data_IF_224873192900
#
_entry.id   IF_224873192900
#
_cell.length_a   1.000
_cell.length_b   1.000
_cell.length_c   1.000
_cell.angle_alpha   90.00
_cell.angle_beta   90.00
_cell.angle_gamma   90.00
#
_symmetry.space_group_name_H-M   'P 1'
#
loop_
_entity.id
_entity.type
_entity.pdbx_description
1 polymer ?
#
# COMPACT_ATOMS: atom_id res chain seq x y z
N UNK A 1 -12.84 10.27 36.84
CA UNK A 1 -11.92 8.77 37.21
C UNK A 1 -11.37 9.04 35.84
N UNK A 2 -10.16 8.83 35.39
CA UNK A 2 -10.17 8.59 33.63
C UNK A 2 -8.85 7.39 34.17
N UNK A 3 -9.48 5.83 33.05
CA UNK A 3 -8.03 5.34 33.91
C UNK A 3 -7.20 4.95 32.28
N UNK A 4 -6.50 5.76 31.98
CA UNK A 4 -5.23 5.68 31.26
C UNK A 4 -4.49 4.09 31.51
N UNK A 5 -4.12 3.90 30.50
CA UNK A 5 -4.03 2.01 30.04
C UNK A 5 -3.92 1.88 28.36
N UNK A 6 -4.20 2.71 27.43
CA UNK A 6 -3.99 1.86 26.39
C UNK A 6 -3.71 3.24 25.62
N UNK A 7 -3.03 3.73 25.16
CA UNK A 7 -2.58 4.79 24.64
C UNK A 7 -1.08 5.49 24.05
N UNK A 8 -0.07 3.87 24.17
CA UNK A 8 1.05 4.09 23.99
C UNK A 8 1.95 3.08 22.76
N UNK A 9 0.70 2.84 21.73
CA UNK A 9 1.54 1.75 20.44
C UNK A 9 1.16 3.23 19.12
N UNK A 10 1.22 4.48 19.68
CA UNK A 10 1.46 5.54 18.05
C UNK A 10 2.12 6.22 17.72
N UNK A 11 3.46 6.00 19.02
CA UNK A 11 4.30 7.26 18.81
C UNK A 11 5.67 6.73 18.57
N UNK A 12 5.66 5.70 17.52
CA UNK A 12 6.29 5.42 16.74
C UNK A 12 5.71 5.34 15.12
N UNK A 13 5.03 6.31 14.86
CA UNK A 13 4.24 6.78 13.52
C UNK A 13 6.26 7.07 12.73
N UNK A 14 6.62 6.64 12.15
CA UNK A 14 7.48 6.83 11.02
C UNK A 14 7.33 8.27 10.51
N UNK A 15 7.03 9.31 10.43
CA UNK A 15 6.76 11.00 10.27
C UNK A 15 7.94 10.83 9.25
N UNK A 16 7.77 9.93 7.93
CA UNK A 16 7.83 11.03 6.59
C UNK A 16 7.65 12.29 6.63
N UNK A 17 8.36 13.61 7.17
CA UNK A 17 8.27 14.75 6.99
C UNK A 17 8.31 15.19 5.48
N UNK A 18 7.78 16.10 4.71
CA UNK A 18 7.36 16.72 3.14
C UNK A 18 9.19 16.97 3.29
N UNK A 19 10.07 17.37 3.95
CA UNK A 19 11.31 17.43 3.52
C UNK A 19 12.18 16.69 3.50
N UNK A 20 11.94 15.08 3.65
CA UNK A 20 12.32 14.22 3.42
C UNK A 20 12.73 13.99 1.98
N UNK A 21 13.28 12.81 1.65
CA UNK A 21 13.23 12.47 0.25
C UNK A 21 12.07 11.40 -0.06
N UNK A 22 11.75 11.16 -1.18
CA UNK A 22 10.43 10.60 -1.17
C UNK A 22 10.98 8.56 -1.16
N UNK A 23 9.98 8.23 -0.40
CA UNK A 23 10.68 6.77 -0.20
C UNK A 23 10.73 6.12 -1.68
N UNK A 24 11.57 5.07 -1.61
CA UNK A 24 11.67 4.25 -2.67
C UNK A 24 10.59 3.18 -2.64
N UNK A 25 9.82 2.95 -1.47
CA UNK A 25 8.52 2.12 -1.78
C UNK A 25 8.01 2.41 -1.16
N UNK A 26 6.88 2.06 -1.35
CA UNK A 26 5.53 2.02 -0.28
C UNK A 26 4.42 0.99 -0.37
N UNK A 27 3.99 0.05 0.81
CA UNK A 27 2.68 -0.79 0.50
C UNK A 27 1.87 -0.50 1.53
N UNK A 28 0.83 -0.68 1.21
CA UNK A 28 -0.60 -0.35 1.81
C UNK A 28 -1.38 -1.48 1.67
N UNK A 29 -2.43 -1.35 2.80
CA UNK A 29 -3.47 -2.28 2.69
C UNK A 29 -4.69 -1.22 2.75
N UNK A 30 -5.51 -1.56 1.31
CA UNK A 30 -6.85 -0.95 1.55
C UNK A 30 -7.71 -1.16 2.54
N UNK A 31 -8.31 0.38 3.15
CA UNK A 31 -9.20 -0.22 4.30
C UNK A 31 -10.76 -0.38 3.99
N UNK A 32 -11.44 -1.32 4.52
CA UNK A 32 -12.90 -1.77 3.98
C UNK A 32 -13.91 -0.64 3.45
N UNK A 33 -14.03 -1.37 2.36
CA UNK A 33 -15.13 -0.21 1.80
C UNK A 33 -16.45 -0.84 1.04
N UNK A 34 -17.53 -0.34 1.00
CA UNK A 34 -18.24 -1.13 0.93
C UNK A 34 -18.75 -1.18 -1.04
N UNK A 35 -18.36 -0.51 -1.27
CA UNK A 35 -18.68 0.19 -3.20
C UNK A 35 -17.08 1.00 -3.64
N UNK A 36 -17.56 1.18 -4.63
CA UNK A 36 -16.71 2.19 -5.29
C UNK A 36 -16.75 3.78 -5.27
N UNK A 37 -18.44 4.05 -4.75
CA UNK A 37 -18.56 5.51 -4.42
C UNK A 37 -18.29 5.90 -3.10
N UNK A 38 -17.63 4.85 -2.13
CA UNK A 38 -17.53 4.75 -0.99
C UNK A 38 -16.30 5.95 -0.74
N UNK A 39 -15.77 6.37 0.50
CA UNK A 39 -14.79 7.53 0.35
C UNK A 39 -13.38 6.45 0.99
N UNK A 40 -13.46 5.11 1.44
CA UNK A 40 -12.16 4.67 1.63
C UNK A 40 -11.93 3.72 0.05
N UNK A 41 -12.78 3.59 -0.62
CA UNK A 41 -12.23 3.28 -2.17
C UNK A 41 -11.59 4.60 -2.50
N UNK A 42 -11.81 5.66 -2.44
CA UNK A 42 -11.71 7.10 -3.56
C UNK A 42 -10.58 7.15 -2.71
N UNK A 43 -9.91 7.30 -1.33
CA UNK A 43 -8.84 7.68 -1.16
C UNK A 43 -7.78 6.93 -1.13
N UNK A 44 -8.00 5.10 -1.38
CA UNK A 44 -6.74 3.97 -1.33
C UNK A 44 -6.37 3.91 -2.94
N UNK A 45 -7.54 3.92 -3.75
CA UNK A 45 -7.82 3.54 -5.29
C UNK A 45 -7.23 4.82 -5.76
N UNK A 46 -7.88 6.39 -5.36
CA UNK A 46 -7.55 7.58 -6.44
C UNK A 46 -6.51 8.52 -6.02
N UNK A 47 -7.03 8.94 -4.61
CA UNK A 47 -5.94 9.71 -4.29
C UNK A 47 -4.45 9.79 -3.81
N UNK A 48 -4.59 8.67 -3.09
CA UNK A 48 -3.11 8.03 -2.73
C UNK A 48 -2.25 7.88 -3.88
N UNK A 49 -2.80 6.96 -4.88
CA UNK A 49 -2.02 7.13 -6.07
C UNK A 49 -1.70 7.75 -6.74
N UNK A 50 -2.89 9.00 -7.37
CA UNK A 50 -2.01 10.81 -7.81
C UNK A 50 -1.65 11.04 -6.38
N UNK A 51 -0.93 10.91 -4.80
CA UNK A 51 -0.21 11.83 -4.56
C UNK A 51 0.94 11.20 -4.50
N UNK A 52 1.10 10.08 -4.60
CA UNK A 52 2.30 9.01 -4.40
C UNK A 52 3.36 9.19 -6.42
N UNK A 53 1.91 9.04 -7.09
CA UNK A 53 2.63 9.69 -8.51
C UNK A 53 3.03 10.99 -8.33
N UNK A 54 2.64 12.20 -7.60
CA UNK A 54 3.43 13.36 -8.21
C UNK A 54 4.42 13.25 -7.09
N UNK A 55 4.86 12.62 -5.73
CA UNK A 55 5.79 12.69 -5.11
C UNK A 55 6.95 11.85 -5.77
N UNK A 56 6.89 10.98 -6.83
CA UNK A 56 7.58 10.47 -7.94
C UNK A 56 8.72 9.07 -6.97
N UNK A 57 6.91 8.37 -6.26
CA UNK A 57 7.33 7.22 -5.45
C UNK A 57 8.12 6.15 -6.36
N UNK A 58 8.82 5.37 -6.83
CA UNK A 58 8.87 4.17 -7.59
C UNK A 58 8.30 3.32 -7.80
N UNK A 59 7.95 2.78 -6.67
CA UNK A 59 7.38 1.49 -6.73
C UNK A 59 6.30 1.54 -5.45
N UNK A 60 5.07 1.35 -6.12
CA UNK A 60 3.82 1.08 -4.72
C UNK A 60 3.19 0.31 -4.92
N UNK A 61 2.40 -0.54 -3.84
CA UNK A 61 1.94 -1.51 -3.80
C UNK A 61 0.07 -1.31 -3.02
N UNK A 62 -1.08 -2.09 -3.52
CA UNK A 62 -1.95 -1.84 -3.40
C UNK A 62 -2.36 -3.32 -2.66
N UNK A 63 -2.49 -3.30 -1.33
CA UNK A 63 -3.06 -4.73 -0.84
C UNK A 63 -4.31 -4.31 -0.34
N UNK A 64 -4.91 -5.60 -1.37
CA UNK A 64 -6.67 -5.73 -1.13
C UNK A 64 -7.15 -7.00 -0.90
N UNK A 65 -7.35 -7.10 0.65
CA UNK A 65 -7.99 -8.24 1.21
C UNK A 65 -9.76 -8.54 0.65
N UNK A 66 -10.66 -7.79 0.31
CA UNK A 66 -11.30 -7.87 0.33
C UNK A 66 -11.98 -8.44 -1.88
N UNK A 67 -10.69 -7.63 -2.77
CA UNK A 67 -10.43 -8.16 -4.12
C UNK A 67 -9.59 -9.64 -4.09
N UNK A 68 -8.93 -9.55 -3.09
CA UNK A 68 -8.39 -10.97 -3.13
C UNK A 68 -6.64 -10.44 -3.89
N UNK A 69 -5.95 -9.11 -3.79
CA UNK A 69 -5.38 -9.12 -4.65
C UNK A 69 -4.01 -7.94 -4.33
N UNK A 70 -3.09 -8.68 -5.38
CA UNK A 70 -2.33 -7.32 -4.77
C UNK A 70 -1.96 -6.37 -6.19
N UNK A 71 -1.59 -5.02 -6.07
CA UNK A 71 -1.61 -4.26 -7.41
C UNK A 71 -0.21 -3.52 -7.44
N UNK A 72 0.96 -4.06 -8.12
CA UNK A 72 2.05 -3.25 -8.13
C UNK A 72 1.92 -2.25 -9.07
N UNK A 73 2.31 -1.09 -8.80
CA UNK A 73 2.14 0.36 -9.09
C UNK A 73 3.84 0.55 -9.67
N UNK A 74 4.40 0.29 -10.84
CA UNK A 74 5.47 0.70 -11.16
C UNK A 74 5.41 2.32 -12.24
N UNK A 75 6.15 2.93 -11.37
CA UNK A 75 6.60 4.53 -12.14
C UNK A 75 6.89 5.10 -12.88
N UNK A 76 7.02 4.55 -14.21
CA UNK A 76 7.38 4.67 -15.69
C UNK A 76 7.30 6.01 -16.35
N UNK A 77 8.37 7.18 -16.57
CA UNK A 77 8.00 8.60 -17.06
C UNK A 77 6.88 9.19 -16.44
N UNK A 78 6.96 9.14 -15.17
CA UNK A 78 6.35 9.89 -14.15
C UNK A 78 4.57 9.86 -14.13
N UNK A 79 4.54 8.36 -14.69
CA UNK A 79 2.92 7.64 -14.60
C UNK A 79 3.14 6.46 -13.98
N UNK A 80 2.16 5.98 -13.38
CA UNK A 80 1.85 4.72 -12.65
C UNK A 80 1.43 3.23 -13.51
N UNK A 81 2.36 2.55 -13.75
CA UNK A 81 1.66 1.50 -14.88
C UNK A 81 1.52 0.33 -13.58
N UNK A 82 0.21 -0.52 -13.90
CA UNK A 82 -0.48 -1.24 -12.47
C UNK A 82 0.12 -2.65 -13.44
N UNK A 83 0.15 -3.62 -12.30
CA UNK A 83 0.14 -4.96 -12.64
C UNK A 83 -0.51 -5.85 -11.34
N UNK A 84 -1.57 -7.06 -11.83
CA UNK A 84 -2.20 -7.16 -10.75
C UNK A 84 -2.31 -8.58 -10.29
N UNK A 85 -1.74 -9.31 -9.46
CA UNK A 85 -1.39 -10.52 -8.71
C UNK A 85 -2.56 -11.13 -7.90
N UNK A 86 -2.69 -12.23 -8.24
CA UNK A 86 -3.89 -12.60 -7.20
C UNK A 86 -3.25 -14.66 -7.44
N UNK A 87 -3.86 -14.87 -6.19
CA UNK A 87 -3.73 -16.14 -5.40
C UNK A 87 -2.36 -16.48 -5.43
N UNK A 88 -1.91 -17.77 -5.98
CA UNK A 88 -0.27 -18.49 -6.05
C UNK A 88 0.70 -17.27 -7.18
N UNK A 89 0.23 -16.35 -7.84
CA UNK A 89 0.93 -15.91 -8.65
C UNK A 89 2.09 -14.97 -8.25
N UNK A 90 3.34 -15.31 -8.31
CA UNK A 90 4.88 -14.75 -7.87
C UNK A 90 4.48 -12.98 -8.17
N UNK A 91 4.58 -12.27 -6.52
CA UNK A 91 4.71 -10.76 -7.22
C UNK A 91 6.34 -10.62 -7.78
N UNK A 92 6.09 -9.46 -8.59
CA UNK A 92 7.35 -9.22 -9.25
C UNK A 92 7.45 -7.90 -8.63
N UNK A 93 8.68 -7.50 -8.05
CA UNK A 93 9.38 -5.86 -7.67
C UNK A 93 10.52 -6.14 -8.05
N UNK A 94 10.58 -4.47 -9.06
CA UNK A 94 11.62 -3.57 -9.29
C UNK A 94 12.60 -3.66 -8.42
N UNK A 95 11.73 -2.97 -7.57
CA UNK A 95 12.59 -2.74 -5.88
C UNK A 95 13.24 -4.14 -4.91
N UNK A 96 12.57 -5.14 -5.38
CA UNK A 96 13.17 -6.58 -4.68
C UNK A 96 13.14 -7.86 -5.46
N UNK A 97 13.98 -7.45 -6.65
CA UNK A 97 13.96 -8.50 -7.49
C UNK A 97 14.04 -9.67 -7.16
N UNK A 98 14.81 -10.01 -5.95
CA UNK A 98 14.86 -11.41 -5.07
C UNK A 98 13.86 -12.16 -4.14
N UNK A 99 12.48 -10.64 -4.07
CA UNK A 99 11.40 -11.33 -3.69
C UNK A 99 10.67 -12.69 -4.11
N UNK A 100 10.61 -13.77 -2.68
CA UNK A 100 10.17 -14.70 -3.01
C UNK A 100 8.18 -15.15 -2.69
N UNK A 101 7.50 -14.42 -3.18
CA UNK A 101 6.25 -13.93 -2.53
C UNK A 101 4.73 -13.78 -3.04
N UNK A 102 4.12 -14.46 -2.71
CA UNK A 102 2.78 -14.80 -3.79
C UNK A 102 1.67 -14.08 -3.21
N UNK A 103 1.00 -13.18 -4.26
CA UNK A 103 -0.54 -12.66 -3.36
C UNK A 103 -0.78 -13.66 -2.44
N UNK A 104 -1.09 -14.41 -2.35
CA UNK A 104 -2.12 -15.62 -1.36
C UNK A 104 -1.50 -15.42 -0.54
N UNK A 105 0.22 -15.65 -0.04
CA UNK A 105 0.95 -15.42 1.30
C UNK A 105 0.92 -14.43 1.73
N UNK A 106 0.99 -12.91 0.73
CA UNK A 106 0.74 -11.53 1.69
C UNK A 106 -0.55 -11.56 2.07
N UNK A 107 -1.26 -11.75 1.41
CA UNK A 107 -2.89 -11.70 1.49
C UNK A 107 -3.19 -12.47 3.30
N UNK A 108 -2.91 -13.50 3.27
CA UNK A 108 -2.99 -14.61 4.39
C UNK A 108 -2.39 -14.07 5.91
N UNK A 109 -1.35 -12.75 5.64
CA UNK A 109 -1.14 -12.46 6.45
C UNK A 109 -1.42 -11.70 7.31
N UNK A 110 -1.96 -11.41 9.17
CA UNK A 110 -2.00 -10.76 10.14
C UNK A 110 -1.73 -9.51 10.10
N UNK A 111 -3.06 -8.45 9.49
CA UNK A 111 -2.89 -7.11 9.36
C UNK A 111 -3.41 -6.92 10.50
N UNK A 112 -2.85 -6.31 11.57
CA UNK A 112 -3.33 -6.22 12.93
C UNK A 112 -3.90 -4.59 13.14
#
# INVERSE_FOLDING_TARGET
VMREDHLFQTEKRLTITLAMLPPQFVAEVVSPYRNQDNDNYRRDYIDKVQQYQQRGIPEYWIIDPQKQQVSVLLLVNGTYQTTIFKGNQQIVSWTFPQLELTAAQLLQAKWG
#
